data_IF_445933953375
#
_entry.id   IF_445933953375
#
_cell.length_a   1.000
_cell.length_b   1.000
_cell.length_c   1.000
_cell.angle_alpha   90.00
_cell.angle_beta   90.00
_cell.angle_gamma   90.00
#
_symmetry.space_group_name_H-M   'P 1'
#
loop_
_entity.id
_entity.type
_entity.pdbx_description
1 polymer ?
#
# COMPACT_ATOMS: atom_id res chain seq x y z
N UNK A 1 -117.68 -10.26 64.82
CA UNK A 1 -117.65 -10.08 63.85
C UNK A 1 -116.61 -8.90 63.44
N UNK A 2 -116.87 -7.56 63.85
CA UNK A 2 -116.26 -6.39 63.62
C UNK A 2 -114.67 -6.14 63.80
N UNK A 3 -114.19 -7.23 64.89
CA UNK A 3 -112.76 -6.62 65.70
C UNK A 3 -111.69 -7.73 64.70
N UNK A 4 -112.28 -8.50 63.87
CA UNK A 4 -111.91 -9.52 63.25
C UNK A 4 -111.25 -8.27 61.83
N UNK A 5 -112.21 -7.77 61.64
CA UNK A 5 -111.96 -7.28 60.30
C UNK A 5 -111.18 -6.19 60.25
N UNK A 6 -110.73 -5.50 61.44
CA UNK A 6 -110.05 -4.26 61.98
C UNK A 6 -108.27 -4.99 62.17
N UNK A 7 -108.60 -5.99 62.41
CA UNK A 7 -107.07 -6.50 62.53
C UNK A 7 -106.40 -7.21 60.99
N UNK A 8 -107.55 -7.83 60.41
CA UNK A 8 -107.15 -7.58 59.30
C UNK A 8 -106.13 -6.83 58.02
N UNK A 9 -107.39 -5.69 58.33
CA UNK A 9 -107.06 -4.13 57.47
C UNK A 9 -105.96 -3.84 58.21
N UNK A 10 -105.28 -3.73 59.51
CA UNK A 10 -104.25 -3.19 60.23
C UNK A 10 -103.16 -3.62 59.65
N UNK A 11 -103.24 -5.21 59.24
CA UNK A 11 -101.94 -6.27 59.21
C UNK A 11 -101.73 -6.16 57.27
N UNK A 12 -103.06 -5.77 56.51
CA UNK A 12 -102.56 -5.46 55.71
C UNK A 12 -102.43 -4.01 55.23
N UNK A 13 -102.77 -2.68 55.85
CA UNK A 13 -101.68 -1.63 56.52
C UNK A 13 -100.54 -1.76 56.21
N UNK A 14 -100.28 -2.32 57.39
CA UNK A 14 -98.41 -2.52 58.22
C UNK A 14 -97.69 -3.53 57.14
N UNK A 15 -98.20 -4.33 56.13
CA UNK A 15 -97.33 -4.92 55.07
C UNK A 15 -97.91 -4.05 54.01
N UNK A 16 -98.73 -3.76 53.48
CA UNK A 16 -98.42 -2.17 52.14
C UNK A 16 -97.46 -1.13 52.65
N UNK A 17 -97.10 -0.84 53.99
CA UNK A 17 -96.33 0.42 54.69
C UNK A 17 -95.25 -0.39 54.89
N UNK A 18 -95.10 -1.84 54.87
CA UNK A 18 -93.84 -1.88 54.71
C UNK A 18 -93.32 -2.38 53.63
N UNK A 19 -93.62 -3.00 52.61
CA UNK A 19 -93.66 -2.74 51.05
C UNK A 19 -93.35 -1.56 50.48
N UNK A 20 -93.80 -0.18 50.83
CA UNK A 20 -93.85 1.10 50.18
C UNK A 20 -92.74 2.03 50.60
N UNK A 21 -91.62 1.04 51.52
CA UNK A 21 -90.64 2.41 51.70
C UNK A 21 -89.06 1.46 50.67
N UNK A 22 -90.08 1.95 49.61
CA UNK A 22 -88.67 1.70 48.61
C UNK A 22 -88.05 3.54 48.23
N UNK A 23 -87.41 3.28 48.90
CA UNK A 23 -86.20 4.61 48.93
C UNK A 23 -85.89 5.07 47.21
N UNK A 24 -86.61 5.80 47.20
CA UNK A 24 -85.79 6.08 45.61
C UNK A 24 -84.38 6.20 45.54
N UNK A 25 -84.03 5.12 44.91
CA UNK A 25 -82.04 5.12 44.80
C UNK A 25 -81.88 6.58 43.39
N UNK A 26 -81.47 7.68 44.55
CA UNK A 26 -80.93 8.79 43.76
C UNK A 26 -80.61 8.26 42.74
N UNK A 27 -80.53 9.16 41.38
CA UNK A 27 -79.49 9.18 40.24
C UNK A 27 -78.58 9.94 40.26
N UNK A 28 -77.27 8.73 39.78
CA UNK A 28 -75.90 9.55 39.64
C UNK A 28 -75.48 10.58 39.41
N UNK A 29 -76.19 11.28 38.32
CA UNK A 29 -76.15 12.52 38.02
C UNK A 29 -76.55 13.65 38.61
N UNK A 30 -77.41 13.44 39.90
CA UNK A 30 -77.85 13.87 40.46
C UNK A 30 -76.83 14.83 41.84
N UNK A 31 -76.01 13.59 42.30
CA UNK A 31 -74.82 13.04 43.41
C UNK A 31 -73.93 13.65 42.79
N UNK A 32 -73.50 14.40 41.80
CA UNK A 32 -72.31 14.41 40.74
C UNK A 32 -72.15 15.69 41.50
N UNK A 33 -71.01 16.71 41.91
CA UNK A 33 -71.00 18.05 41.96
C UNK A 33 -70.41 18.71 41.00
N UNK A 34 -69.61 17.40 40.19
CA UNK A 34 -68.91 18.10 39.02
C UNK A 34 -68.84 16.63 38.16
N UNK A 35 -69.08 17.03 36.50
CA UNK A 35 -68.92 16.05 35.51
C UNK A 35 -67.70 16.50 34.69
N UNK A 36 -67.29 17.61 35.46
CA UNK A 36 -65.68 18.46 34.82
C UNK A 36 -64.66 17.91 35.65
N UNK A 37 -64.07 17.00 35.58
CA UNK A 37 -62.54 16.71 36.63
C UNK A 37 -61.52 17.44 36.19
N UNK A 38 -61.51 18.24 35.06
CA UNK A 38 -60.19 18.81 34.74
C UNK A 38 -58.88 18.09 34.28
N UNK A 39 -57.71 18.54 35.15
CA UNK A 39 -56.24 18.06 34.06
C UNK A 39 -56.08 16.54 35.21
N UNK A 40 -55.94 15.63 34.73
CA UNK A 40 -55.32 14.41 35.45
C UNK A 40 -53.70 14.24 34.67
N UNK A 41 -53.07 14.15 35.74
CA UNK A 41 -51.49 14.00 35.55
C UNK A 41 -51.37 12.70 35.48
N UNK A 42 -50.74 11.85 34.69
CA UNK A 42 -50.56 10.23 34.23
C UNK A 42 -48.99 9.96 34.24
N UNK A 43 -48.51 8.53 34.73
CA UNK A 43 -46.74 8.30 34.78
C UNK A 43 -46.97 7.40 33.69
N UNK A 44 -48.22 6.93 32.84
CA UNK A 44 -47.67 5.83 31.67
C UNK A 44 -48.07 6.19 30.47
N UNK A 45 -48.55 5.71 29.19
CA UNK A 45 -48.71 6.40 28.03
C UNK A 45 -50.64 6.54 27.99
N UNK A 46 -51.25 5.64 28.32
CA UNK A 46 -52.44 5.61 28.38
C UNK A 46 -53.41 5.92 29.76
N UNK A 47 -54.50 7.14 30.42
CA UNK A 47 -55.34 7.20 31.66
C UNK A 47 -55.84 5.93 31.61
N UNK A 48 -55.65 5.43 33.12
CA UNK A 48 -56.36 4.21 33.67
C UNK A 48 -57.45 4.23 34.39
N UNK A 49 -58.44 3.19 34.56
CA UNK A 49 -60.06 3.80 34.81
C UNK A 49 -60.15 3.94 36.58
N UNK A 50 -58.60 3.33 37.24
CA UNK A 50 -58.12 4.04 38.67
C UNK A 50 -57.85 5.11 38.82
N UNK A 51 -57.27 5.94 37.87
CA UNK A 51 -57.01 7.57 37.74
C UNK A 51 -58.16 8.22 37.97
N UNK A 52 -59.16 7.50 36.34
CA UNK A 52 -60.28 8.36 36.68
C UNK A 52 -61.47 8.26 37.75
N UNK A 53 -61.44 7.51 38.10
CA UNK A 53 -62.34 6.88 39.99
C UNK A 53 -61.61 7.83 41.18
N UNK A 54 -60.46 7.62 41.26
CA UNK A 54 -59.61 8.86 42.03
C UNK A 54 -59.98 10.15 41.59
N UNK A 55 -59.97 10.61 40.20
CA UNK A 55 -60.44 11.83 39.94
C UNK A 55 -61.95 12.15 40.58
N UNK A 56 -62.29 11.20 40.12
CA UNK A 56 -64.07 11.70 40.51
C UNK A 56 -64.18 12.00 41.47
N UNK A 57 -63.48 10.82 42.62
CA UNK A 57 -63.51 10.86 44.07
C UNK A 57 -63.00 12.25 44.78
N UNK A 58 -61.96 12.68 43.96
CA UNK A 58 -61.30 13.84 44.17
C UNK A 58 -62.04 14.94 44.20
N UNK A 59 -62.90 15.29 43.19
CA UNK A 59 -63.70 16.19 42.52
C UNK A 59 -64.89 16.05 43.53
N UNK A 60 -65.66 15.12 43.74
CA UNK A 60 -66.94 15.06 44.14
C UNK A 60 -66.29 14.09 45.53
N UNK A 61 -66.39 15.06 46.61
CA UNK A 61 -66.04 14.76 47.96
C UNK A 61 -67.41 13.41 48.52
N UNK A 62 -68.55 13.45 48.19
CA UNK A 62 -69.43 13.12 48.73
C UNK A 62 -69.41 11.63 48.16
N UNK A 63 -68.64 11.23 47.22
CA UNK A 63 -68.60 10.17 46.09
C UNK A 63 -67.84 9.31 46.41
N UNK A 64 -66.96 9.73 48.37
CA UNK A 64 -65.59 8.99 48.14
C UNK A 64 -65.30 7.66 48.41
N UNK A 65 -66.38 6.90 49.21
CA UNK A 65 -66.97 6.02 50.08
C UNK A 65 -67.62 5.27 49.19
N UNK A 66 -68.24 5.92 47.82
CA UNK A 66 -69.08 4.75 47.13
C UNK A 66 -68.17 3.78 46.25
N UNK A 67 -69.26 2.98 45.74
CA UNK A 67 -68.11 1.86 44.35
C UNK A 67 -68.54 2.60 43.15
N UNK A 68 -67.91 3.31 42.45
CA UNK A 68 -67.93 3.60 41.51
C UNK A 68 -66.67 3.00 40.52
N UNK A 69 -67.60 2.25 38.84
CA UNK A 69 -66.94 1.78 37.98
C UNK A 69 -66.96 2.67 36.82
N UNK A 70 -65.80 2.92 36.35
CA UNK A 70 -65.87 3.18 34.58
C UNK A 70 -66.52 2.09 33.45
N UNK A 71 -67.14 2.73 33.15
CA UNK A 71 -68.40 1.97 31.65
C UNK A 71 -67.30 1.33 30.24
N UNK A 72 -67.32 0.29 30.16
CA UNK A 72 -66.44 0.50 28.58
C UNK A 72 -65.21 0.74 29.05
N UNK A 73 -64.57 0.93 27.77
CA UNK A 73 -63.49 1.85 27.73
C UNK A 73 -63.50 3.47 27.47
N UNK A 74 -62.16 4.04 27.92
CA UNK A 74 -62.52 5.28 28.39
C UNK A 74 -61.81 5.93 26.92
N UNK A 75 -62.24 7.58 27.07
CA UNK A 75 -61.62 7.99 25.57
C UNK A 75 -60.32 8.89 26.13
N UNK A 76 -60.04 9.51 25.67
CA UNK A 76 -59.12 10.78 25.81
C UNK A 76 -59.00 11.79 26.51
N UNK A 77 -60.64 12.08 26.52
CA UNK A 77 -61.33 13.03 26.87
C UNK A 77 -62.11 13.01 27.98
N UNK A 78 -63.03 11.46 27.83
CA UNK A 78 -63.89 11.69 28.90
C UNK A 78 -64.21 10.23 28.86
N UNK A 79 -65.30 9.54 29.81
CA UNK A 79 -65.35 8.19 30.58
C UNK A 79 -66.93 8.49 31.14
N UNK A 80 -67.59 7.07 30.82
CA UNK A 80 -69.03 6.98 31.61
C UNK A 80 -68.67 6.00 33.13
N UNK A 81 -69.48 6.50 33.93
CA UNK A 81 -69.00 6.16 35.03
C UNK A 81 -70.56 6.00 35.56
N UNK A 82 -70.39 4.68 36.36
CA UNK A 82 -71.45 4.06 37.04
C UNK A 82 -71.30 3.85 38.75
N UNK A 83 -72.44 3.80 39.55
CA UNK A 83 -71.99 3.24 40.84
C UNK A 83 -73.43 1.90 40.90
N UNK A 84 -72.77 1.49 42.00
CA UNK A 84 -73.95 -0.07 42.54
C UNK A 84 -74.91 0.86 43.44
N UNK A 85 -74.52 1.98 43.82
CA UNK A 85 -75.42 2.59 44.84
C UNK A 85 -76.19 4.12 44.42
N UNK A 86 -76.48 3.96 43.09
CA UNK A 86 -76.81 5.34 42.49
C UNK A 86 -77.71 4.25 41.08
N UNK A 87 -78.72 5.44 40.42
CA UNK A 87 -79.23 4.87 39.38
C UNK A 87 -78.17 5.76 38.16
N UNK A 88 -78.78 4.71 37.17
CA UNK A 88 -77.50 5.20 35.91
C UNK A 88 -76.45 5.56 35.83
N UNK A 89 -75.99 5.88 34.35
CA UNK A 89 -74.19 5.86 34.22
C UNK A 89 -74.30 7.83 33.71
N UNK A 90 -73.25 8.18 33.84
CA UNK A 90 -72.69 9.34 33.91
C UNK A 90 -71.64 9.78 32.94
N UNK A 91 -71.62 10.87 31.83
CA UNK A 91 -70.36 10.98 31.26
C UNK A 91 -69.71 11.94 32.23
N UNK A 92 -68.40 12.08 32.49
CA UNK A 92 -67.58 13.15 32.92
C UNK A 92 -66.35 13.03 31.73
N UNK A 93 -65.90 13.91 31.83
CA UNK A 93 -64.64 14.62 31.36
C UNK A 93 -63.24 15.33 31.59
N UNK A 94 -62.71 15.05 31.08
CA UNK A 94 -61.17 15.58 31.73
C UNK A 94 -60.32 15.50 30.28
N UNK A 95 -58.62 15.97 31.13
CA UNK A 95 -57.87 16.31 29.78
C UNK A 95 -56.63 15.76 30.63
N UNK A 96 -55.63 14.83 29.68
CA UNK A 96 -54.56 13.88 30.04
C UNK A 96 -53.22 14.95 29.60
N UNK A 97 -52.34 15.04 30.58
CA UNK A 97 -51.01 15.32 30.26
C UNK A 97 -49.96 14.13 31.49
N UNK A 98 -49.05 14.15 30.41
CA UNK A 98 -48.21 12.97 31.21
C UNK A 98 -47.37 14.09 32.35
N UNK A 99 -46.83 13.48 33.48
CA UNK A 99 -46.15 13.75 34.94
C UNK A 99 -44.91 13.98 33.71
N UNK A 100 -43.87 14.99 33.93
CA UNK A 100 -42.99 15.20 33.74
C UNK A 100 -41.96 14.90 34.95
N UNK A 101 -41.17 13.46 34.92
CA UNK A 101 -40.06 13.37 35.86
C UNK A 101 -38.96 14.21 35.33
N UNK A 102 -38.51 15.32 36.52
CA UNK A 102 -37.73 16.11 36.41
C UNK A 102 -36.47 14.97 36.69
N UNK A 103 -35.04 14.81 35.63
CA UNK A 103 -33.48 14.51 35.82
C UNK A 103 -33.06 15.22 36.15
N UNK A 104 -31.87 14.70 37.54
CA UNK A 104 -31.41 15.13 37.32
C UNK A 104 -29.90 15.68 36.73
N UNK A 105 -29.31 16.47 36.82
CA UNK A 105 -28.30 17.19 35.71
C UNK A 105 -26.86 16.03 35.79
N UNK A 106 -26.42 15.83 34.69
CA UNK A 106 -24.98 14.64 34.59
C UNK A 106 -24.32 14.98 35.82
N UNK A 107 -24.13 16.88 35.65
CA UNK A 107 -22.86 17.45 36.48
C UNK A 107 -22.70 17.15 37.74
N UNK A 108 -23.83 16.60 38.14
CA UNK A 108 -24.00 16.48 39.84
C UNK A 108 -23.29 15.66 39.78
N UNK A 109 -23.50 14.29 39.29
CA UNK A 109 -22.54 13.10 39.36
C UNK A 109 -20.88 12.98 38.92
N UNK A 110 -20.68 13.81 37.57
CA UNK A 110 -19.59 14.22 37.14
C UNK A 110 -18.70 14.89 37.93
N UNK A 111 -17.91 14.07 39.19
CA UNK A 111 -17.46 14.94 39.42
C UNK A 111 -16.37 15.37 39.52
N UNK A 112 -15.59 14.88 38.95
CA UNK A 112 -14.16 14.29 38.52
C UNK A 112 -13.92 14.77 37.08
N UNK A 113 -14.04 15.45 36.27
CA UNK A 113 -13.79 16.13 35.17
C UNK A 113 -12.84 16.28 34.29
N UNK A 114 -11.35 15.77 35.09
CA UNK A 114 -10.16 15.88 34.41
C UNK A 114 -9.91 14.19 34.60
N UNK A 115 -9.56 13.17 33.80
CA UNK A 115 -9.56 12.16 33.32
C UNK A 115 -8.36 11.92 33.55
N UNK A 116 -7.20 12.55 33.80
CA UNK A 116 -6.04 12.62 33.60
C UNK A 116 -5.37 11.96 32.34
N UNK A 117 -4.19 10.87 32.28
CA UNK A 117 -3.93 10.29 31.05
C UNK A 117 -4.75 8.71 31.18
N UNK A 118 -4.82 8.97 29.55
CA UNK A 118 -5.29 7.56 28.68
C UNK A 118 -4.74 6.79 28.05
N UNK A 119 -4.30 6.00 28.50
CA UNK A 119 -3.40 4.80 27.75
C UNK A 119 -4.25 4.43 26.60
N UNK A 120 -4.40 4.73 25.20
CA UNK A 120 -4.68 3.97 24.14
C UNK A 120 -3.28 3.99 23.46
N UNK A 121 -3.76 2.64 22.59
CA UNK A 121 -2.74 2.27 21.39
C UNK A 121 -2.25 3.04 20.49
N UNK A 122 -2.89 4.39 19.89
CA UNK A 122 -2.51 5.18 19.40
C UNK A 122 -2.94 6.79 19.94
N UNK A 123 -2.57 7.49 19.29
CA UNK A 123 -2.52 8.60 20.23
C UNK A 123 -3.69 9.72 20.23
N UNK A 124 -4.88 8.91 19.18
CA UNK A 124 -6.50 9.06 19.30
C UNK A 124 -7.05 8.02 19.87
N UNK A 125 -7.62 8.87 21.56
CA UNK A 125 -8.38 7.85 22.17
C UNK A 125 -9.54 7.29 21.74
N UNK A 126 -9.83 6.46 22.15
CA UNK A 126 -11.10 5.60 21.52
C UNK A 126 -12.41 6.01 22.32
N UNK A 127 -14.05 6.01 21.96
CA UNK A 127 -14.96 6.74 23.05
C UNK A 127 -14.89 5.42 23.91
N UNK A 128 -14.85 4.66 23.99
CA UNK A 128 -15.22 3.51 24.85
C UNK A 128 -13.81 3.48 26.08
N UNK A 129 -12.69 3.89 25.70
CA UNK A 129 -11.73 4.30 26.62
C UNK A 129 -11.77 5.58 27.86
N UNK A 130 -12.45 6.66 27.05
CA UNK A 130 -12.69 7.69 27.72
C UNK A 130 -13.81 7.48 28.85
N UNK A 131 -15.17 6.88 28.48
CA UNK A 131 -16.09 6.03 28.96
C UNK A 131 -15.52 5.03 30.18
N UNK A 132 -14.60 4.20 30.06
CA UNK A 132 -13.99 3.56 31.25
C UNK A 132 -13.33 4.58 31.79
N UNK A 133 -12.71 5.36 31.80
CA UNK A 133 -11.57 6.45 32.59
C UNK A 133 -12.61 7.58 33.69
N UNK A 134 -14.14 8.15 32.81
CA UNK A 134 -14.92 8.39 33.60
C UNK A 134 -15.63 7.68 34.58
N UNK A 135 -15.97 6.28 34.33
CA UNK A 135 -16.35 5.27 35.59
C UNK A 135 -15.51 4.87 36.64
N UNK A 136 -14.24 5.08 36.51
CA UNK A 136 -13.62 4.70 37.38
C UNK A 136 -13.50 5.94 37.63
N UNK A 137 -13.03 6.70 37.61
CA UNK A 137 -12.92 8.28 38.45
C UNK A 137 -14.45 8.80 39.12
N UNK A 138 -15.29 8.66 38.84
CA UNK A 138 -16.61 9.00 39.11
C UNK A 138 -17.73 7.39 39.21
N UNK A 139 -17.40 6.93 40.72
CA UNK A 139 -18.08 5.64 41.13
C UNK A 139 -19.26 5.44 40.93
N UNK A 140 -20.16 6.89 41.05
CA UNK A 140 -21.62 7.15 41.15
C UNK A 140 -21.77 6.54 39.67
N UNK A 141 -21.09 6.58 38.62
CA UNK A 141 -21.62 6.60 37.27
C UNK A 141 -21.20 5.26 36.91
N UNK A 142 -20.49 4.22 36.94
CA UNK A 142 -20.01 2.82 37.17
C UNK A 142 -21.08 2.17 36.36
N UNK A 143 -22.63 2.18 36.53
CA UNK A 143 -23.48 1.06 36.06
C UNK A 143 -24.21 1.96 35.32
N UNK A 144 -24.19 4.09 34.79
CA UNK A 144 -24.82 4.41 34.31
C UNK A 144 -24.69 4.13 32.54
N UNK A 145 -25.66 4.36 31.73
CA UNK A 145 -25.16 4.00 30.15
C UNK A 145 -24.60 5.75 29.50
N UNK A 146 -23.51 5.46 30.28
CA UNK A 146 -22.93 7.13 29.73
C UNK A 146 -22.02 7.03 27.88
N UNK A 147 -22.71 7.65 27.35
CA UNK A 147 -22.38 8.12 25.81
C UNK A 147 -21.53 9.32 25.64
N UNK A 148 -20.34 8.94 24.32
CA UNK A 148 -19.37 10.39 23.97
C UNK A 148 -20.17 11.00 22.85
N UNK A 149 -20.78 12.37 22.84
CA UNK A 149 -21.54 13.30 22.47
C UNK A 149 -20.36 13.64 20.93
N UNK A 150 -20.72 13.49 19.72
CA UNK A 150 -19.79 13.63 18.39
C UNK A 150 -18.28 12.71 18.35
N UNK A 151 -17.34 13.47 18.22
CA UNK A 151 -15.91 12.66 18.18
C UNK A 151 -15.31 13.63 19.06
N UNK A 152 -14.29 12.63 20.22
CA UNK A 152 -13.67 13.72 20.89
C UNK A 152 -12.49 14.33 20.17
N UNK A 153 -11.57 15.31 20.88
CA UNK A 153 -10.70 16.03 20.59
C UNK A 153 -9.57 15.11 21.11
N UNK A 154 -8.17 15.84 20.73
CA UNK A 154 -7.02 15.03 21.11
C UNK A 154 -7.01 15.36 22.79
N UNK A 155 -7.82 16.19 23.77
CA UNK A 155 -7.88 16.12 25.11
C UNK A 155 -8.66 16.93 26.14
N UNK A 156 -10.24 16.33 24.99
CA UNK A 156 -11.41 16.79 25.11
C UNK A 156 -12.40 15.80 24.97
N UNK A 157 -13.73 15.60 25.77
CA UNK A 157 -14.72 14.48 25.20
C UNK A 157 -15.95 15.62 26.04
N UNK A 158 -17.15 15.18 25.12
CA UNK A 158 -18.63 15.64 25.91
C UNK A 158 -19.20 14.57 25.81
N UNK A 159 -19.73 14.55 27.20
CA UNK A 159 -20.40 13.27 27.50
C UNK A 159 -21.86 13.55 27.98
N UNK A 160 -22.90 12.42 27.53
CA UNK A 160 -24.02 12.43 27.81
C UNK A 160 -24.47 10.87 28.54
N UNK A 161 -26.40 10.88 29.18
CA UNK A 161 -26.54 10.26 29.95
C UNK A 161 -27.54 9.96 29.74
N UNK A 162 -28.73 8.65 28.91
CA UNK A 162 -30.18 8.95 29.08
C UNK A 162 -30.91 8.99 30.06
N UNK A 163 -30.05 8.80 31.50
CA UNK A 163 -30.40 8.54 32.54
C UNK A 163 -30.31 10.05 32.93
N UNK A 164 -29.67 11.21 32.73
CA UNK A 164 -29.77 12.64 33.15
C UNK A 164 -29.98 12.86 32.72
N UNK A 165 -30.10 14.63 32.98
CA UNK A 165 -30.03 16.02 32.33
C UNK A 165 -28.65 16.28 32.06
N UNK A 166 -28.78 17.09 30.57
CA UNK A 166 -27.90 18.04 30.52
C UNK A 166 -26.55 17.22 29.83
N UNK A 167 -25.25 17.92 29.28
CA UNK A 167 -24.22 17.25 28.68
C UNK A 167 -23.27 17.77 29.38
N UNK A 168 -21.59 17.10 30.07
CA UNK A 168 -20.82 17.49 30.66
C UNK A 168 -19.69 17.36 29.71
N UNK A 169 -18.49 18.25 30.11
CA UNK A 169 -16.94 18.23 29.07
C UNK A 169 -16.03 17.57 30.43
N UNK A 170 -15.59 16.40 29.83
CA UNK A 170 -14.39 15.89 30.11
C UNK A 170 -12.90 16.42 29.54
N UNK A 171 -12.04 16.34 30.51
CA UNK A 171 -10.29 16.60 29.84
C UNK A 171 -9.51 15.46 30.63
N UNK A 172 -8.86 15.24 29.73
CA UNK A 172 -7.66 14.08 29.20
C UNK A 172 -6.17 14.61 28.26
N UNK A 173 -5.30 13.64 29.32
CA UNK A 173 -4.28 13.61 28.41
C UNK A 173 -4.02 12.35 27.81
N UNK A 174 -3.26 12.12 26.09
CA UNK A 174 -3.11 10.60 25.96
C UNK A 174 -1.77 10.40 25.68
N UNK A 175 -1.20 8.93 26.36
CA UNK A 175 -0.10 8.32 26.66
C UNK A 175 -0.26 7.11 25.33
N UNK A 176 0.40 7.17 24.58
CA UNK A 176 0.64 5.69 23.53
C UNK A 176 1.11 4.44 24.61
N UNK A 177 0.34 3.96 24.68
CA UNK A 177 0.63 2.51 25.25
C UNK A 177 1.60 1.72 24.80
N UNK A 178 2.71 1.59 25.31
CA UNK A 178 3.77 0.70 25.47
C UNK A 178 3.51 -0.73 25.21
N UNK A 179 3.08 -1.25 23.89
CA UNK A 179 3.19 -2.53 23.79
C UNK A 179 4.35 -3.01 23.96
N UNK A 180 4.70 -3.92 25.37
CA UNK A 180 6.29 -4.18 25.59
C UNK A 180 6.38 -5.34 24.38
N UNK A 181 7.01 -5.05 23.23
CA UNK A 181 7.36 -5.97 22.27
C UNK A 181 8.70 -7.23 23.14
N UNK A 182 8.10 -8.53 22.84
CA UNK A 182 8.44 -9.55 23.58
C UNK A 182 10.24 -9.42 22.61
N UNK A 183 11.57 -9.69 23.56
CA UNK A 183 12.68 -9.83 23.36
C UNK A 183 12.76 -10.76 21.87
N UNK A 184 13.42 -10.42 20.76
CA UNK A 184 13.50 -11.10 19.72
C UNK A 184 14.63 -12.96 19.94
N UNK A 185 14.93 -12.83 20.75
CA UNK A 185 16.11 -13.43 21.48
C UNK A 185 15.49 -14.77 22.41
N UNK A 186 14.22 -14.72 22.48
CA UNK A 186 13.61 -15.39 22.68
C UNK A 186 13.20 -16.45 22.14
N UNK A 187 12.58 -16.14 20.75
CA UNK A 187 11.76 -16.62 19.50
C UNK A 187 13.35 -17.04 18.53
N UNK A 188 14.44 -16.53 18.40
CA UNK A 188 15.29 -17.14 17.67
C UNK A 188 15.91 -17.32 19.00
N UNK A 189 15.81 -19.18 19.19
CA UNK A 189 16.53 -20.34 19.97
C UNK A 189 17.61 -20.64 18.96
N UNK A 190 17.58 -20.76 17.93
CA UNK A 190 18.62 -21.58 16.98
C UNK A 190 19.70 -20.50 16.47
N UNK A 191 20.72 -20.03 16.84
CA UNK A 191 21.60 -18.89 16.32
C UNK A 191 22.90 -19.27 15.71
N UNK A 192 23.07 -20.76 15.68
CA UNK A 192 23.83 -21.49 14.55
C UNK A 192 22.80 -21.79 13.95
N UNK A 193 23.19 -21.52 12.07
CA UNK A 193 22.43 -21.82 11.18
C UNK A 193 22.85 -22.84 10.31
N UNK A 194 24.24 -23.54 10.59
CA UNK A 194 24.98 -24.36 9.93
C UNK A 194 25.34 -23.86 8.59
N UNK A 195 25.82 -24.68 7.71
CA UNK A 195 26.21 -24.23 6.05
C UNK A 195 24.49 -23.54 5.72
N UNK A 196 25.51 -23.06 4.58
CA UNK A 196 24.29 -21.86 3.88
C UNK A 196 24.91 -22.21 2.87
N UNK A 197 24.12 -22.39 1.64
CA UNK A 197 24.74 -22.62 0.63
C UNK A 197 24.22 -21.37 -0.60
N UNK A 198 25.59 -20.76 -1.12
CA UNK A 198 25.71 -19.21 -1.72
C UNK A 198 26.42 -19.26 -3.29
N UNK A 199 26.17 -18.63 -3.75
CA UNK A 199 26.51 -18.54 -5.69
C UNK A 199 28.01 -18.19 -4.69
N UNK A 200 28.04 -17.09 -4.13
CA UNK A 200 29.36 -16.07 -3.39
C UNK A 200 30.07 -16.97 -2.57
N UNK A 201 31.51 -16.37 -2.40
CA UNK A 201 32.25 -16.52 -1.10
C UNK A 201 31.51 -16.07 0.45
N UNK A 202 30.00 -15.28 0.13
CA UNK A 202 29.50 -14.75 1.34
C UNK A 202 28.25 -14.78 0.71
N UNK A 203 27.16 -15.48 2.02
CA UNK A 203 25.94 -15.67 2.24
C UNK A 203 25.10 -14.37 2.10
N UNK A 204 24.41 -13.99 1.10
CA UNK A 204 23.54 -12.72 1.06
C UNK A 204 22.59 -12.89 2.25
N UNK A 205 22.08 -11.69 2.76
CA UNK A 205 21.08 -10.91 3.61
C UNK A 205 19.66 -12.35 3.32
N UNK A 206 19.25 -12.47 2.68
CA UNK A 206 18.02 -13.66 2.03
C UNK A 206 18.39 -15.01 1.97
N UNK A 207 19.65 -15.41 2.07
CA UNK A 207 19.66 -16.62 1.93
C UNK A 207 20.07 -16.90 3.74
N UNK A 208 20.55 -15.74 4.16
CA UNK A 208 21.02 -15.91 6.14
C UNK A 208 19.13 -15.95 6.88
N UNK A 209 18.50 -14.74 6.16
CA UNK A 209 17.18 -14.61 6.95
C UNK A 209 16.39 -16.39 6.31
N UNK A 210 16.15 -17.06 5.32
CA UNK A 210 15.55 -17.69 4.93
C UNK A 210 16.19 -19.37 5.90
N UNK A 211 17.21 -19.16 5.74
CA UNK A 211 18.14 -20.33 6.72
C UNK A 211 17.39 -19.80 8.40
N UNK A 212 17.82 -18.64 9.01
CA UNK A 212 17.15 -18.79 10.34
C UNK A 212 15.64 -19.42 10.07
N UNK A 213 14.80 -18.48 8.60
CA UNK A 213 13.17 -19.13 9.37
C UNK A 213 12.90 -20.65 9.44
N UNK A 214 14.13 -21.05 8.79
CA UNK A 214 13.94 -22.88 8.67
C UNK A 214 14.64 -23.38 10.07
N UNK A 215 15.64 -22.74 10.83
CA UNK A 215 15.93 -23.36 12.05
C UNK A 215 15.24 -22.80 13.18
N UNK A 216 14.58 -21.70 12.48
CA UNK A 216 13.27 -21.02 14.25
C UNK A 216 12.04 -21.14 13.36
N UNK A 217 11.27 -22.52 13.05
CA UNK A 217 10.16 -22.24 12.36
C UNK A 217 9.35 -21.02 13.20
N UNK A 218 9.16 -20.25 14.18
CA UNK A 218 8.55 -19.64 15.19
C UNK A 218 8.39 -18.22 14.21
N UNK A 219 9.67 -18.42 13.56
CA UNK A 219 10.13 -16.76 13.04
C UNK A 219 8.90 -16.90 11.17
N UNK A 220 8.75 -17.90 11.16
CA UNK A 220 8.87 -18.14 9.27
C UNK A 220 8.09 -17.17 8.69
N UNK A 221 6.97 -16.54 9.73
CA UNK A 221 6.36 -15.48 9.14
C UNK A 221 6.26 -14.05 9.75
N UNK A 222 7.47 -14.15 10.00
CA UNK A 222 7.75 -12.83 10.78
C UNK A 222 8.48 -11.80 9.79
N UNK A 223 8.45 -10.46 9.89
CA UNK A 223 9.42 -9.92 9.09
C UNK A 223 10.95 -9.67 9.74
N UNK A 224 12.08 -10.01 9.12
CA UNK A 224 12.89 -10.43 9.80
C UNK A 224 14.48 -9.68 8.94
N UNK A 225 15.01 -8.95 9.36
CA UNK A 225 15.70 -7.85 8.51
C UNK A 225 17.33 -8.58 8.80
N UNK A 226 18.09 -8.31 7.63
CA UNK A 226 19.59 -8.21 8.58
C UNK A 226 20.24 -7.19 8.66
N UNK A 227 20.84 -6.47 9.81
CA UNK A 227 21.52 -5.60 10.10
C UNK A 227 23.01 -5.30 9.07
N UNK A 228 23.25 -4.14 8.64
CA UNK A 228 24.34 -3.86 7.86
C UNK A 228 24.61 -5.19 6.96
N UNK A 229 25.97 -5.37 6.55
CA UNK A 229 26.75 -6.15 5.78
C UNK A 229 26.93 -7.22 6.53
N UNK A 230 26.54 -8.51 6.48
CA UNK A 230 27.10 -10.01 6.57
C UNK A 230 28.17 -9.97 6.83
N UNK A 231 29.12 -10.42 7.83
CA UNK A 231 30.44 -10.96 7.73
C UNK A 231 30.75 -12.78 7.35
N UNK A 232 31.70 -13.00 7.29
CA UNK A 232 31.86 -14.14 6.41
C UNK A 232 31.10 -15.62 6.95
N UNK A 233 30.84 -15.50 8.95
CA UNK A 233 30.25 -16.38 9.56
C UNK A 233 29.21 -15.32 10.22
N UNK A 234 28.87 -14.49 10.60
CA UNK A 234 27.43 -14.24 11.47
C UNK A 234 27.43 -13.00 10.46
N UNK A 235 26.11 -12.87 11.09
CA UNK A 235 25.41 -11.49 10.87
C UNK A 235 24.45 -10.82 12.31
N UNK A 236 23.84 -9.97 12.17
CA UNK A 236 22.99 -9.08 13.41
C UNK A 236 21.34 -9.23 12.61
N UNK A 237 20.81 -9.92 13.41
CA UNK A 237 19.20 -10.11 12.57
C UNK A 237 18.03 -9.25 13.45
N UNK A 238 17.65 -8.20 12.94
CA UNK A 238 16.21 -7.63 14.10
C UNK A 238 14.93 -7.69 13.38
N UNK A 239 14.06 -7.31 13.78
CA UNK A 239 12.87 -7.25 13.18
C UNK A 239 11.58 -6.31 13.90
N UNK A 240 10.90 -5.61 13.36
CA UNK A 240 9.93 -4.85 13.71
C UNK A 240 8.94 -5.13 14.85
N UNK A 241 8.35 -6.73 14.41
CA UNK A 241 7.35 -7.08 15.63
C UNK A 241 8.15 -7.61 16.89
N UNK A 242 9.57 -7.41 17.09
CA UNK A 242 10.19 -7.82 18.08
C UNK A 242 10.74 -6.99 18.95
N UNK A 243 11.43 -6.74 20.00
CA UNK A 243 12.63 -5.83 20.67
C UNK A 243 13.73 -6.56 20.60
N UNK A 244 15.13 -5.67 20.28
CA UNK A 244 16.52 -6.12 20.49
C UNK A 244 16.82 -6.64 19.44
N UNK A 245 18.24 -7.20 19.21
CA UNK A 245 18.72 -7.51 17.86
C UNK A 245 19.61 -8.98 18.60
N UNK A 246 19.21 -9.94 17.69
CA UNK A 246 20.50 -10.99 17.73
C UNK A 246 20.61 -11.40 16.87
N UNK A 247 22.47 -12.02 16.94
CA UNK A 247 23.50 -12.49 16.14
C UNK A 247 23.62 -13.68 15.93
N UNK A 248 23.67 -14.32 15.07
CA UNK A 248 23.51 -15.34 14.09
C UNK A 248 25.00 -16.01 13.22
N UNK A 249 25.07 -17.74 13.74
CA UNK A 249 26.67 -17.70 13.25
C UNK A 249 26.53 -18.92 12.01
N UNK A 250 27.03 -18.72 11.07
CA UNK A 250 27.00 -19.72 9.89
C UNK A 250 28.31 -20.31 9.24
N UNK A 251 28.52 -20.88 8.59
CA UNK A 251 29.56 -21.58 7.14
C UNK A 251 29.10 -21.19 5.54
N UNK A 252 29.69 -20.86 5.07
CA UNK A 252 29.11 -20.63 3.63
C UNK A 252 29.99 -21.82 2.62
N UNK A 253 29.10 -22.45 2.11
CA UNK A 253 29.54 -23.71 0.86
C UNK A 253 29.35 -22.97 -0.16
N UNK A 254 30.50 -22.76 -0.76
CA UNK A 254 29.71 -22.08 -2.30
C UNK A 254 29.26 -23.50 -3.44
N UNK A 255 28.35 -22.45 -3.97
CA UNK A 255 27.59 -23.57 -5.07
C UNK A 255 28.25 -23.80 -6.09
N UNK A 256 29.44 -24.37 -6.04
CA UNK A 256 29.48 -25.53 -7.64
C UNK A 256 28.50 -24.99 -8.72
N UNK A 257 28.50 -23.91 -9.41
CA UNK A 257 27.50 -24.08 -10.65
C UNK A 257 28.24 -24.77 -11.74
N UNK A 258 28.25 -26.11 -11.83
CA UNK A 258 28.52 -26.91 -12.88
C UNK A 258 28.37 -25.90 -13.98
N UNK A 259 29.17 -25.42 -14.79
CA UNK A 259 29.54 -24.62 -16.52
C UNK A 259 29.60 -25.95 -17.27
N UNK A 260 28.66 -26.06 -18.10
CA UNK A 260 28.72 -27.21 -19.17
C UNK A 260 30.15 -26.72 -20.40
N UNK A 261 30.32 -27.95 -20.49
CA UNK A 261 31.51 -28.15 -21.24
C UNK A 261 31.76 -26.77 -22.73
N UNK A 262 32.76 -26.52 -22.61
CA UNK A 262 32.85 -25.13 -24.28
C UNK A 262 32.61 -26.06 -24.99
N UNK A 263 33.59 -27.81 -25.20
CA UNK A 263 33.48 -28.43 -26.21
C UNK A 263 32.00 -28.61 -26.83
N UNK A 264 30.90 -28.46 -25.88
CA UNK A 264 29.44 -29.00 -26.11
C UNK A 264 28.78 -28.13 -26.97
N UNK A 265 29.35 -26.95 -27.06
CA UNK A 265 28.99 -25.83 -27.92
C UNK A 265 29.69 -25.64 -29.43
N UNK A 266 30.97 -25.47 -29.09
CA UNK A 266 31.98 -25.46 -29.67
C UNK A 266 31.99 -26.79 -31.03
N UNK A 267 30.84 -27.67 -31.68
CA UNK A 267 30.53 -28.13 -32.43
C UNK A 267 31.41 -28.20 -33.90
N UNK A 268 32.02 -26.76 -34.29
CA UNK A 268 33.16 -27.01 -35.78
C UNK A 268 33.75 -26.25 -34.90
N UNK A 269 35.07 -26.67 -34.99
CA UNK A 269 36.57 -26.11 -34.75
C UNK A 269 37.35 -26.26 -35.83
N UNK A 270 36.53 -26.64 -37.08
CA UNK A 270 37.46 -25.80 -38.39
C UNK A 270 36.88 -24.89 -38.45
N UNK A 271 37.36 -23.73 -38.92
CA UNK A 271 36.92 -22.75 -38.96
C UNK A 271 37.37 -22.48 -40.78
N UNK A 272 38.00 -23.11 -41.24
CA UNK A 272 37.79 -23.05 -42.68
C UNK A 272 39.19 -21.57 -43.17
N UNK A 273 38.66 -21.12 -43.83
CA UNK A 273 40.01 -19.67 -44.44
C UNK A 273 39.19 -19.01 -43.58
N UNK A 274 40.10 -18.21 -43.45
CA UNK A 274 39.87 -16.64 -42.45
C UNK A 274 40.79 -15.26 -43.35
N UNK A 275 39.80 -14.53 -43.79
CA UNK A 275 40.86 -13.50 -44.60
C UNK A 275 40.71 -12.17 -44.20
N UNK A 276 42.24 -11.87 -43.65
CA UNK A 276 43.08 -11.15 -43.06
C UNK A 276 43.56 -10.21 -43.81
N UNK A 277 43.77 -8.87 -43.50
CA UNK A 277 44.71 -7.92 -44.17
C UNK A 277 46.01 -8.05 -44.49
N UNK A 278 46.73 -9.22 -43.18
CA UNK A 278 47.70 -9.91 -43.05
C UNK A 278 48.22 -11.18 -43.09
N UNK A 279 49.04 -12.10 -43.44
CA UNK A 279 49.06 -13.18 -43.28
C UNK A 279 49.01 -14.09 -41.81
N UNK A 280 48.73 -13.23 -41.21
CA UNK A 280 48.87 -13.16 -39.88
C UNK A 280 46.99 -12.94 -39.22
N UNK A 281 46.30 -13.90 -38.95
CA UNK A 281 44.73 -13.39 -38.50
C UNK A 281 45.08 -12.65 -37.13
N UNK A 282 44.29 -11.91 -36.88
CA UNK A 282 43.63 -11.51 -35.54
C UNK A 282 43.11 -12.52 -34.33
N UNK A 283 43.46 -12.11 -32.92
CA UNK A 283 42.13 -12.72 -32.05
C UNK A 283 40.76 -12.68 -32.53
N UNK A 284 40.63 -11.28 -32.96
CA UNK A 284 39.00 -10.81 -33.17
C UNK A 284 38.78 -11.23 -34.56
N UNK A 285 39.32 -11.73 -35.46
CA UNK A 285 39.03 -12.08 -36.61
C UNK A 285 38.55 -13.65 -36.42
N UNK A 286 39.84 -14.61 -35.69
CA UNK A 286 39.42 -15.95 -35.08
C UNK A 286 38.11 -16.18 -33.92
N UNK A 287 37.70 -15.48 -33.26
CA UNK A 287 36.51 -15.34 -32.61
C UNK A 287 34.85 -15.10 -33.59
N UNK A 288 35.54 -14.10 -34.21
CA UNK A 288 34.27 -13.47 -35.13
C UNK A 288 33.91 -15.41 -35.98
N UNK A 289 35.09 -15.97 -36.61
CA UNK A 289 34.55 -16.47 -37.18
C UNK A 289 34.19 -18.52 -36.81
N UNK A 290 34.87 -18.44 -35.33
CA UNK A 290 34.38 -19.00 -34.51
C UNK A 290 32.74 -18.74 -34.57
N UNK A 291 32.29 -17.23 -34.09
CA UNK A 291 30.61 -17.71 -33.83
C UNK A 291 29.84 -17.16 -35.12
N UNK A 292 30.38 -17.47 -36.00
CA UNK A 292 29.72 -17.47 -37.44
C UNK A 292 29.66 -18.93 -37.85
N UNK A 293 30.42 -19.50 -37.95
CA UNK A 293 30.38 -21.11 -37.32
C UNK A 293 29.78 -21.86 -36.14
N UNK A 294 29.86 -21.55 -35.20
CA UNK A 294 29.03 -21.65 -34.11
C UNK A 294 28.00 -20.70 -33.45
N UNK A 295 27.03 -21.27 -33.93
CA UNK A 295 25.58 -20.20 -33.83
C UNK A 295 25.38 -19.90 -32.52
N UNK A 296 25.62 -21.13 -31.42
CA UNK A 296 24.81 -21.22 -29.98
C UNK A 296 25.90 -20.42 -29.22
N UNK A 297 27.55 -19.56 -30.12
CA UNK A 297 28.43 -19.34 -29.53
C UNK A 297 28.20 -17.70 -29.52
N UNK A 298 27.17 -17.19 -30.46
CA UNK A 298 26.93 -15.45 -31.33
C UNK A 298 27.30 -14.55 -29.95
N UNK A 299 26.57 -15.05 -28.67
CA UNK A 299 26.60 -14.18 -28.07
C UNK A 299 27.47 -14.03 -26.47
N UNK A 300 27.93 -15.05 -27.07
CA UNK A 300 28.60 -16.03 -25.42
C UNK A 300 30.25 -14.99 -25.67
N UNK A 301 30.79 -14.71 -24.51
CA UNK A 301 31.94 -14.31 -24.63
C UNK A 301 33.14 -15.08 -24.52
N UNK A 302 34.02 -15.21 -25.32
CA UNK A 302 34.90 -15.70 -25.90
C UNK A 302 35.97 -15.05 -25.76
N UNK A 303 37.27 -15.70 -25.63
CA UNK A 303 38.71 -15.13 -25.62
C UNK A 303 39.61 -16.60 -25.94
N UNK A 304 40.39 -15.56 -26.82
CA UNK A 304 41.62 -16.58 -27.07
C UNK A 304 42.94 -16.76 -26.31
N UNK A 305 43.10 -17.59 -26.02
CA UNK A 305 44.49 -18.07 -25.13
C UNK A 305 45.66 -18.05 -25.73
N UNK A 306 46.67 -17.15 -24.93
CA UNK A 306 47.84 -16.95 -25.52
C UNK A 306 47.12 -16.21 -27.08
N UNK A 307 48.97 -16.43 -27.74
CA UNK A 307 48.74 -15.91 -29.06
C UNK A 307 48.34 -17.25 -30.08
N UNK A 308 47.54 -17.01 -31.33
CA UNK A 308 47.18 -17.85 -31.52
C UNK A 308 48.57 -18.10 -33.09
N UNK A 309 48.41 -19.32 -33.12
CA UNK A 309 49.55 -19.80 -34.04
C UNK A 309 49.12 -19.55 -35.67
N UNK A 310 49.63 -20.05 -37.06
CA UNK A 310 49.48 -20.00 -38.41
C UNK A 310 47.89 -20.15 -38.81
N UNK A 311 48.05 -21.49 -38.16
CA UNK A 311 46.73 -22.65 -38.30
C UNK A 311 45.92 -22.72 -37.29
N UNK A 312 45.97 -22.59 -35.61
CA UNK A 312 45.31 -22.72 -34.65
C UNK A 312 45.07 -22.25 -33.53
N UNK A 313 44.58 -21.67 -33.03
CA UNK A 313 44.14 -21.09 -31.57
C UNK A 313 43.76 -21.86 -30.91
N UNK A 314 43.48 -21.44 -29.12
CA UNK A 314 42.81 -21.73 -28.11
C UNK A 314 41.65 -21.10 -27.81
N UNK A 315 40.04 -21.29 -27.62
CA UNK A 315 39.30 -20.45 -26.89
C UNK A 315 38.86 -20.78 -25.80
N UNK A 316 38.78 -19.95 -24.96
CA UNK A 316 38.25 -20.06 -23.51
C UNK A 316 36.91 -19.18 -23.75
N UNK A 317 35.86 -19.27 -22.56
CA UNK A 317 34.74 -18.74 -21.73
C UNK A 317 34.43 -18.99 -20.43
N UNK A 318 34.02 -17.07 -20.29
CA UNK A 318 33.79 -17.44 -18.51
C UNK A 318 32.46 -17.88 -18.32
N UNK A 319 31.40 -18.00 -19.54
CA UNK A 319 30.68 -19.32 -19.67
C UNK A 319 30.32 -20.33 -19.81
N UNK A 320 31.39 -20.69 -19.94
CA UNK A 320 31.69 -22.22 -19.57
C UNK A 320 32.46 -22.75 -19.06
N UNK A 321 33.02 -24.27 -18.88
CA UNK A 321 34.13 -25.18 -18.55
C UNK A 321 35.02 -25.19 -19.44
N UNK A 322 36.18 -25.71 -19.37
CA UNK A 322 37.36 -25.92 -20.14
C UNK A 322 37.69 -24.84 -21.18
N UNK A 323 38.68 -25.44 -22.05
CA UNK A 323 39.38 -25.00 -23.25
C UNK A 323 39.07 -26.12 -24.52
N UNK A 324 39.07 -24.44 -25.86
CA UNK A 324 39.15 -25.28 -27.18
C UNK A 324 39.98 -25.09 -28.13
N UNK A 325 40.67 -26.12 -29.07
CA UNK A 325 41.56 -25.61 -30.00
C UNK A 325 40.66 -25.50 -31.31
N UNK A 326 40.99 -24.75 -32.33
CA UNK A 326 40.16 -24.22 -33.70
C UNK A 326 41.45 -24.71 -34.55
N UNK A 327 41.09 -24.65 -35.73
CA UNK A 327 41.91 -24.91 -36.61
C UNK A 327 41.60 -23.75 -37.99
N UNK A 328 42.27 -23.58 -38.27
CA UNK A 328 42.11 -22.79 -39.96
C UNK A 328 43.00 -22.05 -40.66
N UNK A 329 42.89 -21.80 -41.97
CA UNK A 329 43.91 -21.10 -43.15
C UNK A 329 43.92 -19.48 -43.13
N UNK A 330 45.19 -18.87 -43.64
CA UNK A 330 44.46 -17.85 -43.84
C UNK A 330 44.77 -17.37 -44.93
N UNK A 331 44.14 -16.63 -45.44
CA UNK A 331 44.04 -15.65 -47.02
C UNK A 331 44.60 -14.44 -47.07
N UNK A 332 45.17 -13.62 -47.38
CA UNK A 332 44.99 -12.29 -47.23
C UNK A 332 43.99 -11.78 -48.33
N UNK A 333 43.48 -10.98 -47.94
CA UNK A 333 42.68 -9.80 -48.08
C UNK A 333 43.04 -9.05 -49.30
N UNK A 334 42.75 -9.62 -50.34
CA UNK A 334 43.14 -8.33 -51.55
C UNK A 334 42.16 -6.99 -51.22
N UNK A 335 43.18 -5.86 -50.82
CA UNK A 335 42.14 -4.71 -50.92
C UNK A 335 42.90 -3.75 -52.56
N UNK A 336 41.95 -4.43 -53.30
CA UNK A 336 41.95 -3.48 -54.60
C UNK A 336 41.91 -1.91 -54.71
N UNK A 337 43.50 -1.34 -54.53
CA UNK A 337 43.61 -0.13 -54.77
C UNK A 337 42.58 0.22 -56.07
N UNK A 338 42.17 1.74 -55.65
CA UNK A 338 41.56 2.59 -56.85
C UNK A 338 42.78 2.85 -58.20
N UNK A 339 42.69 3.08 -58.81
CA UNK A 339 43.59 3.27 -60.26
C UNK A 339 43.53 5.59 -60.34
N UNK A 340 44.99 5.27 -60.15
CA UNK A 340 45.04 6.70 -60.73
C UNK A 340 44.71 7.91 -60.91
N UNK A 341 44.52 7.06 -62.48
CA UNK A 341 43.64 7.88 -63.42
C UNK A 341 42.46 8.30 -62.92
N UNK A 342 41.55 7.58 -61.78
CA UNK A 342 40.39 8.32 -61.92
C UNK A 342 40.39 9.60 -60.99
N UNK A 343 41.63 10.30 -60.25
CA UNK A 343 42.03 10.91 -59.37
C UNK A 343 43.03 12.11 -60.09
N UNK A 344 44.05 11.84 -60.93
CA UNK A 344 44.55 12.80 -61.61
C UNK A 344 44.11 12.64 -62.69
N UNK A 345 43.40 13.89 -63.03
CA UNK A 345 42.34 14.38 -64.32
C UNK A 345 43.19 15.44 -65.17
N UNK A 346 43.75 16.15 -64.62
CA UNK A 346 44.81 17.25 -65.42
C UNK A 346 46.01 16.61 -65.26
N UNK A 347 46.52 16.13 -66.71
CA UNK A 347 47.84 15.58 -66.92
C UNK A 347 48.42 16.77 -67.56
N UNK A 348 48.31 17.91 -68.35
CA UNK A 348 48.91 19.18 -68.73
C UNK A 348 48.62 20.37 -67.68
N UNK A 349 50.03 19.96 -67.13
CA UNK A 349 50.56 20.97 -65.87
C UNK A 349 50.68 22.64 -66.16
N UNK A 350 50.52 22.73 -67.31
CA UNK A 350 50.89 23.87 -68.07
C UNK A 350 52.23 24.73 -67.51
N UNK A 351 52.81 25.40 -67.19
CA UNK A 351 54.19 25.98 -66.99
C UNK A 351 54.44 25.76 -65.54
N UNK A 352 55.93 25.37 -65.29
CA UNK A 352 56.50 25.00 -64.18
C UNK A 352 57.99 26.40 -64.01
N UNK A 353 57.89 27.09 -62.89
CA UNK A 353 59.30 27.52 -62.59
C UNK A 353 59.80 26.98 -62.12
N UNK A 354 61.12 26.68 -62.67
CA UNK A 354 62.00 26.15 -61.99
C UNK A 354 63.42 27.06 -62.07
N UNK A 355 64.87 26.96 -61.24
CA UNK A 355 65.66 27.42 -61.04
C UNK A 355 66.87 27.04 -62.75
N UNK A 356 66.30 25.82 -62.82
CA UNK A 356 67.03 25.54 -64.11
C UNK A 356 66.27 25.58 -65.14
N UNK A 357 66.89 24.61 -66.62
CA UNK A 357 65.80 24.73 -67.68
C UNK A 357 65.25 22.99 -67.56
N UNK A 358 65.18 22.64 -66.54
CA UNK A 358 64.12 21.16 -65.82
C UNK A 358 63.62 21.62 -64.64
N UNK A 359 62.76 20.87 -64.76
CA UNK A 359 61.50 20.89 -63.30
C UNK A 359 62.76 19.82 -62.68
N UNK A 360 62.63 19.40 -61.00
CA UNK A 360 62.82 19.11 -60.26
C UNK A 360 61.40 17.92 -59.96
N UNK A 361 61.42 16.94 -59.61
CA UNK A 361 60.64 16.31 -59.22
C UNK A 361 59.58 16.77 -58.40
N UNK A 362 60.12 17.73 -57.27
CA UNK A 362 59.27 17.56 -56.21
C UNK A 362 58.39 19.41 -56.86
N UNK A 363 59.22 20.02 -57.79
CA UNK A 363 58.20 21.30 -58.78
C UNK A 363 57.09 20.52 -59.45
N UNK A 364 57.62 18.95 -60.12
CA UNK A 364 56.57 18.58 -60.21
C UNK A 364 55.22 17.89 -60.14
N UNK A 365 55.34 17.05 -58.64
CA UNK A 365 54.78 17.07 -57.47
C UNK A 365 53.55 18.25 -57.01
N UNK A 366 54.42 18.76 -56.96
CA UNK A 366 53.53 20.51 -56.53
C UNK A 366 53.20 20.56 -57.44
N UNK A 367 52.91 21.04 -58.66
CA UNK A 367 52.14 21.37 -59.62
C UNK A 367 51.22 20.30 -60.05
N UNK A 368 51.36 19.56 -59.59
CA UNK A 368 50.50 17.84 -59.91
C UNK A 368 49.17 18.16 -58.99
N UNK A 369 49.90 18.45 -57.69
CA UNK A 369 49.04 19.13 -56.12
C UNK A 369 48.28 19.88 -56.34
N UNK A 370 49.05 21.11 -57.41
CA UNK A 370 48.31 22.14 -57.68
C UNK A 370 46.85 22.25 -58.91
N UNK A 371 46.82 21.62 -59.58
CA UNK A 371 45.88 21.13 -60.86
C UNK A 371 45.19 19.81 -60.22
N UNK A 372 45.51 19.11 -59.52
CA UNK A 372 44.71 18.40 -58.92
C UNK A 372 44.18 18.31 -57.30
N UNK A 373 44.00 18.78 -57.30
CA UNK A 373 43.30 19.38 -55.40
C UNK A 373 43.36 18.38 -54.70
N UNK A 374 42.23 17.28 -55.47
CA UNK A 374 41.74 16.17 -54.86
C UNK A 374 43.21 15.03 -54.30
N UNK A 375 44.34 14.88 -54.71
CA UNK A 375 45.69 14.55 -54.83
C UNK A 375 46.54 15.31 -53.62
N UNK A 376 45.96 16.41 -53.20
CA UNK A 376 47.22 17.59 -52.61
C UNK A 376 47.60 16.94 -51.34
N UNK A 377 46.74 16.03 -50.44
CA UNK A 377 47.36 15.17 -49.56
C UNK A 377 47.76 13.73 -49.61
N UNK A 378 48.07 13.23 -50.79
CA UNK A 378 48.12 12.00 -51.16
C UNK A 378 49.67 12.36 -51.40
N UNK A 379 50.38 10.77 -51.42
CA UNK A 379 51.60 10.47 -51.43
C UNK A 379 52.20 10.58 -52.77
N UNK A 380 52.64 11.12 -53.97
CA UNK A 380 53.29 11.07 -55.14
C UNK A 380 54.58 11.25 -55.56
N UNK A 381 54.92 10.13 -56.28
CA UNK A 381 56.43 9.98 -56.71
C UNK A 381 56.26 10.13 -58.17
N UNK A 382 57.63 11.00 -58.71
CA UNK A 382 57.62 10.85 -59.91
C UNK A 382 59.16 9.97 -60.19
N UNK A 383 58.48 8.75 -61.42
CA UNK A 383 59.19 7.67 -61.44
C UNK A 383 60.01 8.19 -62.71
N UNK A 384 61.54 7.40 -62.42
CA UNK A 384 62.78 7.44 -62.91
C UNK A 384 62.95 9.03 -62.88
N UNK A 385 63.79 9.72 -63.95
CA UNK A 385 63.89 10.90 -64.09
C UNK A 385 62.87 11.64 -65.39
N UNK A 386 62.54 12.82 -64.70
CA UNK A 386 61.64 13.71 -65.61
C UNK A 386 62.70 13.91 -67.04
N UNK A 387 61.78 14.43 -68.13
CA UNK A 387 62.30 14.95 -69.46
C UNK A 387 62.06 16.15 -69.19
N UNK A 388 62.37 17.14 -70.23
CA UNK A 388 62.09 18.07 -70.80
C UNK A 388 60.96 19.19 -70.59
N UNK A 389 60.14 18.00 -70.81
CA UNK A 389 58.54 18.29 -71.22
C UNK A 389 57.56 17.48 -70.42
N UNK A 390 58.13 16.39 -69.78
CA UNK A 390 57.32 14.91 -69.15
C UNK A 390 57.61 14.51 -68.22
N UNK A 391 56.92 13.84 -67.75
CA UNK A 391 57.16 13.18 -66.37
C UNK A 391 56.18 11.72 -66.12
N UNK A 392 56.74 10.72 -65.47
CA UNK A 392 55.75 9.70 -65.05
C UNK A 392 55.65 9.29 -63.64
N UNK A 393 53.96 9.56 -62.83
CA UNK A 393 53.90 9.66 -61.67
C UNK A 393 53.06 8.61 -61.42
N UNK A 394 53.79 7.93 -59.64
CA UNK A 394 52.47 6.90 -59.33
C UNK A 394 52.58 7.24 -58.04
N UNK A 395 51.44 6.62 -57.30
CA UNK A 395 51.01 6.53 -55.77
C UNK A 395 51.19 5.43 -55.09
N UNK A 396 51.45 4.85 -53.93
CA UNK A 396 51.18 3.70 -53.22
C UNK A 396 49.94 3.50 -53.05
N UNK A 397 49.36 4.89 -52.51
CA UNK A 397 47.50 5.18 -52.47
C UNK A 397 47.26 4.22 -53.47
N UNK A 398 47.33 4.35 -54.59
CA UNK A 398 46.73 3.90 -55.97
C UNK A 398 47.28 2.75 -56.73
N UNK A 399 46.63 2.33 -57.60
CA UNK A 399 46.74 1.65 -58.94
C UNK A 399 47.18 2.21 -60.06
N UNK A 400 48.42 1.97 -60.80
CA UNK A 400 48.90 2.44 -62.46
C UNK A 400 49.85 3.52 -62.13
N UNK A 401 50.80 4.00 -63.33
CA UNK A 401 51.47 5.42 -63.70
C UNK A 401 50.88 5.98 -64.98
N UNK A 402 50.83 7.41 -64.39
CA UNK A 402 50.66 8.16 -65.53
C UNK A 402 51.77 9.18 -66.04
N UNK A 403 51.20 9.52 -67.10
CA UNK A 403 52.26 10.37 -67.88
C UNK A 403 51.82 11.84 -67.91
N UNK A 404 52.26 13.21 -67.41
CA UNK A 404 51.89 14.09 -66.97
C UNK A 404 52.82 15.11 -67.75
N UNK A 405 52.00 16.51 -68.53
CA UNK A 405 53.01 17.37 -69.25
C UNK A 405 53.39 18.40 -68.67
N UNK A 406 53.98 18.83 -68.95
CA UNK A 406 54.41 20.39 -69.18
C UNK A 406 55.54 21.38 -70.06
N UNK A 407 55.28 22.85 -69.53
CA UNK A 407 56.53 23.99 -69.98
C UNK A 407 57.37 24.08 -68.70
N UNK A 408 58.91 24.04 -68.98
CA UNK A 408 59.77 25.26 -67.63
C UNK A 408 59.93 26.50 -67.97
N UNK A 409 59.91 27.27 -67.68
CA UNK A 409 60.42 28.39 -67.39
C UNK A 409 60.81 28.33 -66.49
N UNK A 410 62.76 29.55 -66.62
CA UNK A 410 63.87 29.59 -65.95
C UNK A 410 63.05 31.28 -65.06
N UNK A 411 63.18 30.21 -63.61
CA UNK A 411 63.45 31.98 -62.79
C UNK A 411 64.30 32.45 -62.95
N UNK A 412 64.21 33.53 -63.30
CA UNK A 412 65.22 35.24 -63.52
C UNK A 412 65.90 35.49 -62.25
#
# INVERSE_FOLDING_TARGET
SFISLIFVFMFLFLNVFYLTQIKAIDNLSDVLSTKELGLILIEGTTITKEEIISQIKEKNNNLKNQNLQIVGEPTKTNAKVKSNDFQGEVEVAFTVKKKEVSKVELSTFLKNKDLGEIKSKDLKVIKEEIISQIKEKNSDLKNQNLQIVGEPTETKATVKSDDFQGEAEVTFTVKKKEVSKVELSTFLKTKDLGEITSKDLKATKEEIISKIKEKNNNLKNQNLQILGEPTENKATVKSDDFQGEAKVTFTVKQKEVSKVELSTFLKNKDLGEIKSKDLKVTKEEIISQIKEKNSDLKNQNLQIVGEPTETKATVKSDDFQGEAEVTFTVKKKEVSKVELSTFLKTKDLGEITSKDLKATKEEIISKIKEKNNNLKNKNLQIVGEPTETKATVKSDDFQGELEVEFTVKKKS
#
